data_IF_885682949990
#
_entry.id   IF_885682949990
#
_cell.length_a   1.000
_cell.length_b   1.000
_cell.length_c   1.000
_cell.angle_alpha   90.00
_cell.angle_beta   90.00
_cell.angle_gamma   90.00
#
_symmetry.space_group_name_H-M   'P 1'
#
loop_
_entity.id
_entity.type
_entity.pdbx_description
1 polymer ?
#
# COMPACT_ATOMS: atom_id res chain seq x y z
N UNK A 1 26.89 5.66 -3.50
CA UNK A 1 25.56 5.12 -4.33
C UNK A 1 24.84 3.90 -3.28
N UNK A 2 23.91 4.16 -2.54
CA UNK A 2 23.42 2.47 -1.28
C UNK A 2 22.83 1.39 -2.64
N UNK A 3 23.22 0.01 -2.65
CA UNK A 3 22.74 -0.66 -3.38
C UNK A 3 21.38 -0.73 -3.14
N UNK A 4 20.67 -0.96 -4.20
CA UNK A 4 18.97 -1.36 -4.20
C UNK A 4 18.53 -1.94 -3.26
N UNK A 5 18.97 -3.36 -2.70
CA UNK A 5 19.40 -4.30 -1.41
C UNK A 5 19.27 -3.29 -0.43
N UNK A 6 20.26 -2.73 -0.07
CA UNK A 6 20.34 -2.58 1.39
C UNK A 6 19.05 -0.72 1.24
N UNK A 7 18.79 -0.51 0.42
CA UNK A 7 18.00 0.58 0.46
C UNK A 7 16.64 0.35 0.59
N UNK A 8 16.16 -1.18 0.21
CA UNK A 8 15.20 -1.42 0.56
C UNK A 8 14.74 -1.89 2.15
N UNK A 9 16.19 -2.13 2.62
CA UNK A 9 15.98 -2.96 3.84
C UNK A 9 16.57 -1.94 5.10
N UNK A 10 16.57 -0.61 5.13
CA UNK A 10 16.50 0.10 5.74
C UNK A 10 14.98 0.99 5.88
N UNK A 11 15.54 1.84 7.66
CA UNK A 11 14.30 2.76 7.85
C UNK A 11 14.26 4.21 7.16
N UNK A 12 13.30 4.20 6.30
CA UNK A 12 13.16 5.76 5.61
C UNK A 12 11.84 6.67 6.31
N UNK A 13 12.52 7.48 7.12
CA UNK A 13 11.50 8.34 7.90
C UNK A 13 10.97 9.72 6.86
N UNK A 14 9.52 9.37 7.65
CA UNK A 14 8.68 10.18 6.43
C UNK A 14 9.37 11.88 5.97
N UNK A 15 9.33 12.18 4.97
CA UNK A 15 9.39 13.22 4.92
C UNK A 15 8.20 14.56 4.04
N UNK A 16 8.68 15.77 4.43
CA UNK A 16 7.13 16.56 3.52
C UNK A 16 6.31 16.14 3.47
N UNK A 17 5.24 16.20 2.69
CA UNK A 17 4.13 15.76 2.24
C UNK A 17 3.86 14.10 2.02
N UNK A 18 4.61 12.90 2.44
CA UNK A 18 4.83 11.98 2.12
C UNK A 18 3.66 11.02 2.90
N UNK A 19 3.43 11.78 4.22
CA UNK A 19 2.63 11.10 5.54
C UNK A 19 0.86 11.22 4.19
N UNK A 20 0.91 12.60 3.86
CA UNK A 20 -0.72 12.96 3.42
C UNK A 20 -0.33 12.14 2.23
N UNK A 21 0.29 11.71 1.36
CA UNK A 21 0.26 10.92 0.41
C UNK A 21 -0.12 9.23 0.46
N UNK A 22 0.60 8.76 1.83
CA UNK A 22 0.32 7.42 2.51
C UNK A 22 -1.48 7.55 2.86
N UNK A 23 -1.59 8.84 3.63
CA UNK A 23 -3.34 8.59 3.85
C UNK A 23 -3.90 8.58 2.75
N UNK A 24 -3.90 9.33 1.82
CA UNK A 24 -4.45 9.64 0.47
C UNK A 24 -4.66 7.90 -0.16
N UNK A 25 -3.34 7.32 0.21
CA UNK A 25 -3.31 5.96 -0.92
C UNK A 25 -4.21 5.12 0.10
N UNK A 26 -4.39 5.03 1.65
CA UNK A 26 -4.66 4.14 2.60
C UNK A 26 -6.24 4.00 2.27
N UNK A 27 -6.72 5.79 2.48
CA UNK A 27 -8.28 5.56 2.14
C UNK A 27 -8.56 5.27 0.99
N UNK A 28 -8.45 5.81 -0.21
CA UNK A 28 -8.89 5.30 -1.22
C UNK A 28 -9.01 3.64 -1.38
N UNK A 29 -8.06 2.79 -1.22
CA UNK A 29 -7.92 1.56 -0.72
C UNK A 29 -8.95 0.75 0.29
N UNK A 30 -9.03 1.52 1.38
CA UNK A 30 -10.14 1.37 2.25
C UNK A 30 -11.62 1.39 1.86
N UNK A 31 -11.84 2.32 1.46
CA UNK A 31 -13.24 2.68 -0.05
C UNK A 31 -13.21 1.15 -0.55
N UNK A 32 -12.40 1.52 -1.42
CA UNK A 32 -12.48 -0.07 -2.46
C UNK A 32 -12.74 -1.43 -1.46
N UNK A 33 -12.21 -1.44 -0.80
CA UNK A 33 -11.79 -2.79 0.32
C UNK A 33 -13.34 -3.42 0.89
N UNK A 34 -14.21 -1.86 1.46
CA UNK A 34 -15.28 -2.09 1.44
C UNK A 34 -16.47 -2.29 0.59
N UNK A 35 -16.05 -1.80 -0.24
CA UNK A 35 -16.77 -2.21 -1.70
C UNK A 35 -16.58 -3.66 -2.53
N UNK A 36 -15.30 -4.20 -2.09
CA UNK A 36 -15.28 -5.44 -2.61
C UNK A 36 -15.83 -6.63 -1.27
N UNK A 37 -16.17 -6.05 -0.17
CA UNK A 37 -16.58 -6.84 1.08
C UNK A 37 -17.99 -6.53 0.80
N UNK A 38 -18.83 -5.76 0.40
CA UNK A 38 -20.17 -5.60 0.10
C UNK A 38 -20.91 -6.17 -1.19
N UNK A 39 -19.98 -6.05 -2.47
CA UNK A 39 -20.37 -6.04 -3.67
C UNK A 39 -19.87 -7.88 -3.63
N UNK A 40 -18.79 -8.61 -3.00
CA UNK A 40 -18.90 -10.21 -3.64
C UNK A 40 -19.15 -10.94 -2.67
N UNK A 41 -19.45 -12.03 -3.22
CA UNK A 41 -19.91 -13.63 -2.33
C UNK A 41 -18.59 -13.65 -1.50
N UNK A 42 -18.69 -14.10 -0.13
CA UNK A 42 -17.85 -14.93 0.76
C UNK A 42 -17.04 -15.61 -0.25
N UNK A 43 -15.85 -16.08 -0.91
CA UNK A 43 -15.39 -16.63 -1.57
C UNK A 43 -14.11 -16.66 -1.51
N UNK A 44 -13.09 -17.30 -2.43
CA UNK A 44 -11.92 -17.56 -1.88
C UNK A 44 -11.11 -16.29 -3.11
N UNK A 45 -11.63 -16.10 -3.95
CA UNK A 45 -11.36 -15.00 -4.96
C UNK A 45 -11.55 -13.63 -4.48
N UNK A 46 -12.52 -12.99 -3.17
CA UNK A 46 -13.18 -11.96 -2.44
C UNK A 46 -11.65 -12.03 -1.34
N UNK A 47 -11.37 -13.23 -0.99
CA UNK A 47 -10.28 -13.08 0.10
C UNK A 47 -8.41 -12.83 -0.70
N UNK A 48 -8.45 -12.95 -1.59
CA UNK A 48 -7.49 -12.57 -2.66
C UNK A 48 -7.36 -11.25 -3.28
N UNK A 49 -8.59 -11.14 -3.69
CA UNK A 49 -9.26 -9.33 -3.85
C UNK A 49 -8.32 -8.29 -2.96
N UNK A 50 -8.59 -8.84 -1.44
CA UNK A 50 -8.37 -7.97 -0.65
C UNK A 50 -6.82 -7.82 0.12
N UNK A 51 -6.55 -9.31 0.00
CA UNK A 51 -4.71 -9.38 -0.24
C UNK A 51 -4.06 -8.61 -1.57
N UNK A 52 -4.85 -8.75 -2.16
CA UNK A 52 -3.99 -8.06 -3.37
C UNK A 52 -3.92 -6.57 -2.90
N UNK A 53 -5.39 -6.18 -2.64
CA UNK A 53 -5.33 -4.46 -2.72
C UNK A 53 -4.25 -3.90 -1.38
N UNK A 54 -4.27 -4.57 -0.43
CA UNK A 54 -3.46 -4.48 1.11
C UNK A 54 -2.05 -4.25 0.00
N UNK A 55 -1.68 -5.58 -0.73
CA UNK A 55 -0.06 -5.47 -1.29
C UNK A 55 0.42 -4.59 -1.94
N UNK A 56 -1.12 -3.57 -2.93
CA UNK A 56 -0.85 -2.84 -3.33
C UNK A 56 -0.49 -1.74 -2.55
N UNK A 57 -1.62 -1.33 -1.41
CA UNK A 57 -1.06 0.05 -1.08
C UNK A 57 0.32 -0.41 -0.09
N UNK A 58 1.14 -1.26 0.35
CA UNK A 58 2.28 -1.79 0.77
C UNK A 58 3.38 -1.46 -0.54
N UNK A 59 3.24 -2.11 -1.42
CA UNK A 59 4.14 -1.33 -2.77
C UNK A 59 3.91 0.19 -3.12
N UNK A 60 2.67 0.47 -3.17
CA UNK A 60 3.04 2.05 -3.39
C UNK A 60 3.60 2.91 -2.26
N UNK A 61 3.46 2.67 -0.78
CA UNK A 61 3.67 3.45 -0.14
C UNK A 61 5.73 3.38 0.35
N UNK A 62 6.01 2.14 0.08
CA UNK A 62 7.47 1.73 -0.56
C UNK A 62 8.16 2.48 -1.46
N UNK A 63 7.22 2.58 -2.43
CA UNK A 63 7.58 3.87 -3.46
C UNK A 63 7.98 5.00 -3.13
N UNK A 64 7.25 5.50 -2.70
CA UNK A 64 7.61 7.19 -1.80
C UNK A 64 8.51 7.00 -1.25
N UNK A 65 8.30 5.87 0.18
CA UNK A 65 9.42 5.70 1.33
C UNK A 65 11.00 5.32 0.50
N UNK A 66 11.39 4.73 -0.24
CA UNK A 66 12.24 4.58 -0.89
C UNK A 66 12.79 5.48 -2.25
N UNK A 67 12.12 5.89 -2.61
CA UNK A 67 12.77 6.68 -3.97
C UNK A 67 13.01 8.18 -3.98
N UNK A 68 12.10 8.41 -2.85
CA UNK A 68 11.80 10.36 -2.73
C UNK A 68 13.01 11.13 -1.44
#
# INVERSE_FOLDING_TARGET
MRSELENSFTYHAPKNDQPQRYEAIRNKAKELAHMLDELCPDSHEKSIAQTNLEQAVMWANKSIACNE
#
